data_IF_933343034655
#
_entry.id   IF_933343034655
#
_cell.length_a   1.000
_cell.length_b   1.000
_cell.length_c   1.000
_cell.angle_alpha   90.00
_cell.angle_beta   90.00
_cell.angle_gamma   90.00
#
_symmetry.space_group_name_H-M   'P 1'
#
loop_
_entity.id
_entity.type
_entity.pdbx_description
1 polymer ?
#
# COMPACT_ATOMS: atom_id res chain seq x y z
N UNK A 1 -6.77 4.91 15.92
CA UNK A 1 -7.81 4.60 15.46
C UNK A 1 -8.70 5.48 14.61
N UNK A 2 -9.27 6.46 14.97
CA UNK A 2 -10.06 7.03 13.99
C UNK A 2 -9.32 7.87 12.79
N UNK A 3 -8.04 7.98 12.63
CA UNK A 3 -7.50 8.33 11.37
C UNK A 3 -7.62 7.71 10.46
N UNK A 4 -6.61 6.21 11.53
CA UNK A 4 -6.50 5.24 10.09
C UNK A 4 -7.95 4.98 9.27
N UNK A 5 -9.21 5.15 10.47
CA UNK A 5 -10.65 5.02 9.57
C UNK A 5 -11.05 5.79 8.88
N UNK A 6 -10.37 7.29 9.01
CA UNK A 6 -10.54 8.25 7.36
C UNK A 6 -9.59 8.07 6.25
N UNK A 7 -8.48 7.34 6.60
CA UNK A 7 -7.86 7.51 5.75
C UNK A 7 -8.12 5.90 4.93
N UNK A 8 -8.52 5.05 5.39
CA UNK A 8 -8.71 3.94 4.79
C UNK A 8 -10.35 3.60 4.00
N UNK A 9 -10.90 5.14 4.69
CA UNK A 9 -12.34 5.47 3.96
C UNK A 9 -11.66 5.86 2.25
N UNK A 10 -10.64 6.56 2.29
CA UNK A 10 -10.18 6.82 1.02
C UNK A 10 -10.06 5.83 -0.14
N UNK A 11 -9.97 4.80 0.44
CA UNK A 11 -9.47 3.71 -0.51
C UNK A 11 -10.07 2.83 -0.85
N UNK A 12 -11.23 2.97 0.22
CA UNK A 12 -12.20 2.08 0.27
C UNK A 12 -13.27 2.62 -0.63
N UNK A 13 -14.11 1.91 -2.11
CA UNK A 13 -15.31 2.30 -2.45
C UNK A 13 -16.37 2.60 -1.79
N UNK A 14 -16.97 2.67 -0.26
CA UNK A 14 -18.14 2.06 0.44
C UNK A 14 -19.14 2.72 0.04
N UNK A 15 -19.59 2.68 -1.56
CA UNK A 15 -20.89 2.95 -2.23
C UNK A 15 -21.39 1.31 -2.55
N UNK A 16 -22.40 0.93 -2.22
CA UNK A 16 -22.97 -0.40 -2.86
C UNK A 16 -23.53 -0.26 -4.27
N UNK A 17 -23.66 0.73 -4.59
CA UNK A 17 -23.96 1.13 -6.41
C UNK A 17 -22.61 1.92 -7.45
N UNK A 18 -21.42 1.76 -7.03
CA UNK A 18 -20.70 1.66 -7.65
C UNK A 18 -19.84 0.55 -7.88
N UNK A 19 -19.65 0.64 -9.38
CA UNK A 19 -18.85 -0.60 -9.77
C UNK A 19 -17.52 -0.86 -8.88
N UNK A 20 -17.13 -2.07 -8.22
CA UNK A 20 -16.54 -2.45 -7.98
C UNK A 20 -15.37 -2.59 -9.53
N UNK A 21 -14.47 -2.02 -9.47
CA UNK A 21 -12.91 -1.94 -10.32
C UNK A 21 -12.79 -3.12 -10.55
N UNK A 22 -13.82 -3.98 -11.44
CA UNK A 22 -12.90 -5.48 -11.87
C UNK A 22 -11.64 -5.16 -12.18
N UNK A 23 -10.52 -6.00 -12.39
CA UNK A 23 -9.47 -6.10 -12.53
C UNK A 23 -9.14 -6.39 -13.49
N UNK A 24 -9.65 -5.23 -14.41
CA UNK A 24 -9.27 -5.20 -15.82
C UNK A 24 -8.23 -5.51 -15.91
N UNK A 25 -7.62 -6.71 -16.42
CA UNK A 25 -6.14 -6.80 -17.28
C UNK A 25 -6.40 -5.93 -18.45
N UNK A 26 -5.81 -5.26 -18.33
CA UNK A 26 -4.88 -3.79 -19.95
C UNK A 26 -4.23 -4.56 -20.24
N UNK A 27 -4.34 -5.17 -21.67
CA UNK A 27 -3.19 -6.03 -22.14
C UNK A 27 -2.12 -4.34 -22.50
N UNK A 28 -1.08 -5.15 -21.37
CA UNK A 28 0.14 -3.78 -21.71
C UNK A 28 1.00 -4.74 -22.84
N UNK A 29 1.66 -4.06 -23.84
CA UNK A 29 1.56 -4.82 -24.97
C UNK A 29 3.01 -4.98 -24.89
N UNK A 30 3.32 -6.09 -24.14
CA UNK A 30 4.73 -6.42 -24.25
C UNK A 30 4.62 -7.35 -25.45
N UNK A 31 5.67 -6.62 -26.41
CA UNK A 31 5.80 -7.74 -27.49
C UNK A 31 6.26 -9.27 -27.55
N UNK A 32 6.73 -9.98 -26.34
CA UNK A 32 7.05 -10.74 -26.10
C UNK A 32 6.04 -11.96 -25.26
N UNK A 33 5.96 -13.26 -25.80
CA UNK A 33 5.24 -13.88 -25.14
C UNK A 33 5.71 -13.85 -23.74
N UNK A 34 5.14 -14.00 -22.40
CA UNK A 34 5.24 -13.82 -21.04
C UNK A 34 5.94 -15.60 -20.91
N UNK A 35 7.22 -15.15 -20.50
CA UNK A 35 7.68 -16.48 -19.54
C UNK A 35 7.96 -16.50 -18.63
N UNK A 36 7.67 -17.67 -17.59
CA UNK A 36 7.61 -18.01 -16.51
C UNK A 36 8.31 -17.31 -15.07
N UNK A 37 9.06 -16.94 -16.15
CA UNK A 37 9.82 -15.51 -15.17
C UNK A 37 10.20 -14.33 -15.14
N UNK A 38 9.17 -13.81 -15.61
CA UNK A 38 8.77 -12.20 -15.75
C UNK A 38 8.19 -11.62 -14.97
N UNK A 39 8.75 -10.45 -14.56
CA UNK A 39 8.38 -10.34 -13.00
C UNK A 39 6.95 -8.81 -13.11
N UNK A 40 6.13 -9.02 -12.78
CA UNK A 40 4.56 -8.54 -13.38
C UNK A 40 3.72 -7.95 -12.12
N UNK A 41 3.51 -6.51 -12.46
CA UNK A 41 2.68 -5.52 -11.90
C UNK A 41 1.61 -6.30 -11.17
N UNK A 42 1.07 -6.80 -10.05
CA UNK A 42 -0.12 -7.61 -9.93
C UNK A 42 -1.47 -6.30 -9.40
N UNK A 43 -1.03 -5.08 -8.61
CA UNK A 43 -1.92 -4.49 -8.07
C UNK A 43 -1.20 -3.14 -7.93
N UNK A 44 -1.72 -2.03 -7.80
CA UNK A 44 -1.49 -0.58 -6.75
C UNK A 44 -2.24 -0.06 -6.44
N UNK A 45 -2.03 0.85 -5.17
CA UNK A 45 -3.07 1.57 -3.95
C UNK A 45 -2.07 2.93 -3.97
N UNK A 46 -2.61 3.86 -3.74
CA UNK A 46 -1.63 4.85 -3.35
C UNK A 46 -2.49 6.10 -2.27
N UNK A 47 -2.73 6.80 -1.68
CA UNK A 47 -3.31 7.58 -0.51
C UNK A 47 -4.12 8.82 -1.85
N UNK A 48 -4.88 9.87 -1.11
CA UNK A 48 -5.05 11.07 -1.82
C UNK A 48 -3.69 11.88 -1.60
N UNK A 49 -3.40 12.80 -2.20
CA UNK A 49 -2.20 14.19 -1.70
C UNK A 49 -2.66 15.27 -1.30
N UNK A 50 -2.20 15.18 -0.03
CA UNK A 50 -2.90 16.51 1.09
C UNK A 50 -1.40 17.87 0.54
N UNK A 51 -1.52 18.84 0.85
CA UNK A 51 -1.32 19.69 0.97
C UNK A 51 -0.26 19.66 2.21
N UNK A 52 1.06 19.92 2.43
CA UNK A 52 1.83 19.47 3.78
C UNK A 52 1.65 21.36 4.87
N UNK A 53 1.35 20.87 6.53
CA UNK A 53 1.09 21.78 6.51
C UNK A 53 -0.40 21.87 6.93
N UNK A 54 -1.35 22.19 6.20
CA UNK A 54 -2.72 22.38 5.67
C UNK A 54 -3.58 21.92 5.39
N UNK A 55 -3.71 20.62 4.78
CA UNK A 55 -4.04 19.49 3.97
C UNK A 55 -4.75 18.42 5.25
N UNK A 56 -5.35 17.77 4.68
CA UNK A 56 -5.87 16.60 5.62
C UNK A 56 -4.94 15.88 6.20
N UNK A 57 -3.33 15.55 5.87
CA UNK A 57 -2.77 14.72 6.35
C UNK A 57 -2.30 15.29 7.23
N UNK A 58 -2.43 16.99 7.65
CA UNK A 58 -1.45 17.94 8.85
C UNK A 58 -0.90 16.62 9.98
N UNK A 59 -1.84 16.59 10.58
CA UNK A 59 -1.68 15.24 11.32
C UNK A 59 -0.97 14.11 11.82
N UNK A 60 -1.10 13.46 10.22
CA UNK A 60 -1.02 11.82 9.68
C UNK A 60 0.36 11.42 9.92
N UNK A 61 0.63 10.59 10.51
CA UNK A 61 2.42 9.96 10.55
C UNK A 61 2.42 9.44 9.59
N UNK A 62 3.79 9.29 8.89
CA UNK A 62 3.88 8.62 8.02
C UNK A 62 3.91 6.75 7.69
N UNK A 63 3.62 6.18 9.04
CA UNK A 63 3.30 5.02 9.16
C UNK A 63 1.67 5.14 9.10
N UNK A 64 1.39 5.64 9.45
CA UNK A 64 0.11 5.88 9.24
C UNK A 64 -0.45 5.29 7.72
N UNK A 65 0.30 6.24 6.96
CA UNK A 65 -0.27 6.84 5.33
C UNK A 65 0.03 5.32 4.97
N UNK A 66 1.67 5.31 5.50
CA UNK A 66 2.13 3.86 4.44
C UNK A 66 1.24 2.43 5.14
N UNK A 67 0.55 2.32 6.17
CA UNK A 67 -0.08 1.47 6.84
C UNK A 67 -1.52 1.16 5.66
N UNK A 68 -2.37 1.87 5.67
CA UNK A 68 -3.23 2.18 4.72
C UNK A 68 -3.09 1.66 3.16
N UNK A 69 -1.78 2.01 2.60
CA UNK A 69 -1.96 1.25 1.53
C UNK A 69 -1.47 0.08 1.75
N UNK A 70 -0.80 -0.52 2.35
CA UNK A 70 -0.08 -1.71 2.61
C UNK A 70 -1.20 -3.11 2.70
N UNK A 71 -2.18 -2.34 3.55
CA UNK A 71 -3.27 -2.91 4.15
C UNK A 71 -4.54 -2.99 2.55
N UNK A 72 -4.86 -1.65 1.96
CA UNK A 72 -5.60 -1.82 1.24
C UNK A 72 -5.38 -2.20 -0.36
N UNK A 73 -3.73 -2.79 -0.41
CA UNK A 73 -3.55 -3.55 -1.46
C UNK A 73 -3.77 -5.10 -1.14
N UNK A 74 -3.35 -5.45 0.47
CA UNK A 74 -3.49 -6.86 0.40
C UNK A 74 -5.35 -7.35 0.39
N UNK A 75 -5.75 -6.40 1.05
CA UNK A 75 -7.33 -6.56 1.30
C UNK A 75 -8.02 -6.55 -0.46
N UNK A 76 -7.47 -5.74 -1.46
CA UNK A 76 -7.83 -5.75 -3.05
C UNK A 76 -7.57 -7.22 -3.42
N UNK A 77 -6.58 -7.77 -3.36
CA UNK A 77 -5.80 -8.84 -3.92
C UNK A 77 -6.34 -10.04 -3.59
N UNK A 78 -6.53 -10.11 -2.01
CA UNK A 78 -7.15 -11.28 -1.29
C UNK A 78 -5.88 -12.11 -0.78
N UNK A 79 -4.39 -11.35 -0.68
CA UNK A 79 -3.66 -12.49 -0.51
C UNK A 79 -2.67 -12.01 1.42
N UNK A 80 -2.68 -13.20 1.62
CA UNK A 80 -2.33 -13.29 3.40
C UNK A 80 -0.87 -12.28 2.97
N UNK A 81 -0.39 -11.95 3.81
CA UNK A 81 0.65 -11.10 4.56
C UNK A 81 1.77 -11.79 4.44
N UNK A 82 2.05 -12.91 4.90
CA UNK A 82 3.00 -14.21 4.95
C UNK A 82 3.34 -14.80 4.03
N UNK A 83 2.69 -14.60 2.71
CA UNK A 83 2.99 -14.98 1.15
C UNK A 83 4.15 -14.08 1.07
N UNK A 84 4.41 -12.57 1.45
CA UNK A 84 5.52 -11.54 0.83
C UNK A 84 6.58 -11.94 1.27
N UNK A 85 7.48 -12.29 0.32
CA UNK A 85 8.96 -12.60 0.56
C UNK A 85 9.93 -11.37 1.23
N UNK A 86 9.49 -9.84 0.86
CA UNK A 86 10.18 -8.67 0.87
C UNK A 86 9.56 -7.36 0.81
N UNK A 87 9.49 -6.74 1.21
CA UNK A 87 9.02 -5.50 1.27
C UNK A 87 9.78 -3.93 1.49
N UNK A 88 10.24 -3.72 0.38
CA UNK A 88 10.89 -2.17 0.16
C UNK A 88 9.89 -0.52 0.02
N UNK A 89 10.62 0.10 1.09
CA UNK A 89 9.75 1.36 1.16
C UNK A 89 10.40 2.40 1.19
N UNK A 90 10.35 3.27 0.22
CA UNK A 90 11.37 4.50 -0.67
C UNK A 90 10.64 5.87 0.62
N UNK A 91 11.31 6.36 1.15
CA UNK A 91 10.91 7.45 1.70
C UNK A 91 12.58 8.10 2.26
N UNK A 92 12.63 9.78 2.33
CA UNK A 92 13.49 10.76 2.15
C UNK A 92 13.92 11.09 3.23
N UNK A 93 12.88 11.74 4.30
CA UNK A 93 13.14 12.99 5.12
C UNK A 93 12.97 12.03 6.72
N UNK A 94 12.70 11.63 6.58
CA UNK A 94 13.09 10.39 7.84
C UNK A 94 14.40 9.80 8.35
N UNK A 95 14.59 10.23 9.68
CA UNK A 95 16.04 9.54 9.81
C UNK A 95 16.19 7.85 9.82
N UNK A 96 17.31 7.74 9.20
CA UNK A 96 18.13 6.33 8.49
C UNK A 96 16.97 6.27 7.50
N UNK A 97 16.61 6.80 6.47
CA UNK A 97 15.46 6.45 5.77
C UNK A 97 13.97 6.11 6.16
N UNK A 98 13.80 6.52 7.33
CA UNK A 98 12.27 5.34 7.94
C UNK A 98 12.31 4.14 8.24
N UNK A 99 13.44 3.34 8.23
CA UNK A 99 13.19 2.03 8.54
C UNK A 99 12.59 1.70 9.44
N UNK A 100 12.41 2.45 10.99
CA UNK A 100 12.01 2.04 12.00
C UNK A 100 10.32 2.59 11.28
N UNK A 101 10.06 3.81 10.89
CA UNK A 101 8.77 4.02 10.70
C UNK A 101 8.21 2.35 9.78
N UNK A 102 9.06 2.01 8.44
CA UNK A 102 8.29 1.20 7.53
C UNK A 102 8.09 -0.03 8.44
N UNK A 103 9.11 -0.56 9.18
CA UNK A 103 8.94 -1.73 10.54
C UNK A 103 7.21 -1.81 11.61
N UNK A 104 6.92 -0.44 11.55
CA UNK A 104 5.98 -0.15 12.47
C UNK A 104 4.88 -0.14 11.79
N UNK A 105 5.05 0.50 10.20
CA UNK A 105 3.73 0.53 9.72
C UNK A 105 3.57 -1.15 8.84
N UNK A 106 4.27 -1.82 8.58
CA UNK A 106 4.46 -3.16 8.64
C UNK A 106 3.85 -3.86 9.86
N UNK A 107 3.66 -4.13 10.92
CA UNK A 107 2.91 -4.48 11.82
C UNK A 107 1.66 -3.86 11.77
N UNK A 108 1.70 -2.48 12.24
CA UNK A 108 -0.05 -1.88 11.73
C UNK A 108 -0.82 -2.55 10.59
N UNK A 109 -0.03 -2.88 9.54
CA UNK A 109 -1.13 -3.32 8.36
C UNK A 109 -1.04 -5.40 8.46
N UNK A 110 -1.03 -5.73 9.43
CA UNK A 110 -1.06 -7.33 10.13
C UNK A 110 0.30 -8.09 9.43
N UNK A 111 0.93 -7.32 8.95
CA UNK A 111 2.80 -8.47 8.20
C UNK A 111 3.00 -8.65 9.59
N UNK A 112 3.70 -10.52 9.17
CA UNK A 112 4.32 -10.95 10.18
C UNK A 112 5.75 -10.51 10.05
N UNK A 113 6.52 -11.11 11.59
CA UNK A 113 7.60 -10.79 11.78
C UNK A 113 8.60 -11.37 10.62
N UNK A 114 8.21 -12.38 10.40
CA UNK A 114 9.14 -12.81 9.54
C UNK A 114 9.35 -12.71 8.24
N UNK A 115 8.77 -11.76 7.41
CA UNK A 115 8.93 -10.83 6.42
C UNK A 115 9.29 -9.51 6.48
N UNK A 116 10.51 -9.84 6.00
CA UNK A 116 11.60 -8.78 6.16
C UNK A 116 10.89 -7.61 5.53
N UNK A 117 11.95 -6.07 5.85
CA UNK A 117 11.46 -4.88 5.17
C UNK A 117 12.68 -3.71 5.52
N UNK A 118 12.95 -3.44 4.24
CA UNK A 118 14.10 -2.38 4.30
C UNK A 118 13.35 -1.12 3.36
N UNK A 119 14.41 0.34 3.60
CA UNK A 119 14.03 1.48 3.01
C UNK A 119 15.24 1.56 2.50
#
# INVERSE_FOLDING_TARGET
MNRLKIISGHLCPDSPSEPRWDLRSSDCGSAAGGSGEDVVVVHGRRTAIGRARRGGFKDTTPDELLSAVMTAVLTDVGLSPDKLGDVCVGNVLQPGAGALVARVAHFLSGFPETVPVYT
#
